data_IF_529582563987
#
_entry.id   IF_529582563987
#
_cell.length_a   1.000
_cell.length_b   1.000
_cell.length_c   1.000
_cell.angle_alpha   90.00
_cell.angle_beta   90.00
_cell.angle_gamma   90.00
#
_symmetry.space_group_name_H-M   'P 1'
#
loop_
_entity.id
_entity.type
_entity.pdbx_description
1 polymer ?
#
# COMPACT_ATOMS: atom_id res chain seq x y z
N UNK A 1 57.87 24.42 -18.68
CA UNK A 1 57.37 23.30 -19.22
C UNK A 1 56.24 23.14 -18.33
N UNK A 2 55.23 22.70 -19.15
CA UNK A 2 53.60 22.00 -18.55
C UNK A 2 53.84 20.69 -18.41
N UNK A 3 53.39 20.73 -17.65
CA UNK A 3 52.69 19.35 -16.98
C UNK A 3 51.19 19.47 -16.73
N UNK A 4 50.20 19.06 -17.61
CA UNK A 4 48.97 19.56 -17.15
C UNK A 4 47.85 18.56 -16.46
N UNK A 5 47.00 19.85 -15.77
CA UNK A 5 45.61 18.88 -15.44
C UNK A 5 44.67 18.68 -16.21
N UNK A 6 44.36 17.39 -16.09
CA UNK A 6 43.05 16.81 -16.81
C UNK A 6 42.12 15.54 -15.98
N UNK A 7 41.58 15.56 -15.07
CA UNK A 7 40.13 15.02 -15.26
C UNK A 7 39.04 15.45 -14.98
N UNK A 8 38.51 16.25 -16.20
CA UNK A 8 37.47 17.05 -15.89
C UNK A 8 36.60 15.71 -15.61
N UNK A 9 35.52 16.25 -14.57
CA UNK A 9 34.29 15.63 -13.95
C UNK A 9 33.41 16.15 -14.99
N UNK A 10 32.18 15.74 -15.85
CA UNK A 10 31.48 16.33 -16.21
C UNK A 10 30.35 17.33 -16.02
N UNK A 11 30.77 18.30 -16.13
CA UNK A 11 29.60 19.48 -15.45
C UNK A 11 28.35 19.07 -15.30
N UNK A 12 27.38 18.95 -14.45
CA UNK A 12 25.96 18.59 -15.32
C UNK A 12 25.66 20.02 -15.61
N UNK A 13 25.26 19.90 -16.99
CA UNK A 13 24.89 20.87 -17.52
C UNK A 13 23.53 20.88 -17.57
N UNK A 14 22.48 21.28 -17.28
CA UNK A 14 20.78 21.66 -17.25
C UNK A 14 20.80 22.40 -18.79
N UNK A 15 19.96 21.14 -19.99
CA UNK A 15 19.88 21.77 -21.38
C UNK A 15 18.58 20.90 -21.58
N UNK A 16 18.08 22.28 -22.33
CA UNK A 16 16.21 21.89 -22.50
C UNK A 16 16.72 21.10 -23.86
N UNK A 17 15.77 20.05 -23.93
CA UNK A 17 15.51 19.16 -25.37
C UNK A 17 14.65 20.00 -26.38
N UNK A 18 14.64 19.79 -27.90
CA UNK A 18 13.88 20.80 -28.51
C UNK A 18 12.34 20.93 -28.81
N UNK A 19 11.93 19.99 -28.04
CA UNK A 19 10.71 21.16 -27.50
C UNK A 19 11.07 21.61 -26.24
N UNK A 20 11.66 22.06 -25.69
CA UNK A 20 11.63 23.12 -24.52
C UNK A 20 11.83 22.87 -23.23
N UNK A 21 11.62 21.51 -23.00
CA UNK A 21 11.44 20.55 -21.41
C UNK A 21 13.05 20.25 -20.87
N UNK A 22 13.43 20.31 -19.79
CA UNK A 22 14.46 20.33 -18.91
C UNK A 22 14.31 18.88 -18.24
N UNK A 23 15.11 17.80 -18.33
CA UNK A 23 14.90 16.40 -17.97
C UNK A 23 16.49 15.71 -18.13
N UNK A 24 16.57 14.95 -16.95
CA UNK A 24 18.34 14.58 -16.57
C UNK A 24 18.03 13.13 -17.48
N UNK A 25 18.65 13.35 -18.88
CA UNK A 25 19.22 12.07 -19.23
C UNK A 25 20.85 11.25 -19.19
N UNK A 26 20.17 10.31 -18.57
CA UNK A 26 21.32 9.46 -18.27
C UNK A 26 20.88 8.14 -18.60
N UNK A 27 21.67 6.92 -19.40
CA UNK A 27 21.29 6.22 -20.05
C UNK A 27 20.82 5.22 -19.29
N UNK A 28 19.12 4.77 -19.66
CA UNK A 28 19.10 3.73 -18.43
C UNK A 28 19.35 2.28 -18.75
N UNK A 29 19.95 2.06 -19.75
CA UNK A 29 20.25 0.72 -19.71
C UNK A 29 22.15 0.11 -19.39
N UNK A 30 22.59 0.93 -18.88
CA UNK A 30 23.78 0.34 -18.74
C UNK A 30 23.89 -0.44 -17.13
N UNK A 31 22.54 -1.29 -16.72
CA UNK A 31 22.90 -2.32 -15.59
C UNK A 31 22.42 -3.50 -16.25
N UNK A 32 23.23 -4.45 -16.60
CA UNK A 32 22.66 -5.83 -17.09
C UNK A 32 23.19 -6.40 -16.54
N UNK A 33 22.32 -6.98 -15.48
CA UNK A 33 22.00 -8.89 -15.19
C UNK A 33 20.75 -9.04 -15.28
N UNK A 34 20.46 -10.43 -15.30
CA UNK A 34 18.84 -10.66 -16.22
C UNK A 34 18.29 -11.73 -14.44
N UNK A 35 17.01 -12.04 -14.72
CA UNK A 35 16.27 -12.28 -14.09
C UNK A 35 16.61 -13.30 -12.55
N UNK A 36 16.14 -13.09 -11.28
CA UNK A 36 16.05 -13.47 -10.75
C UNK A 36 15.89 -15.05 -10.78
N UNK A 37 15.98 -16.30 -10.46
CA UNK A 37 15.31 -17.59 -10.69
C UNK A 37 14.78 -18.22 -9.26
N UNK A 38 14.08 -18.68 -9.71
CA UNK A 38 13.16 -19.43 -7.99
C UNK A 38 14.00 -19.69 -6.75
N UNK A 39 13.30 -18.98 -5.52
CA UNK A 39 14.22 -19.15 -4.52
C UNK A 39 14.88 -20.70 -4.32
N UNK A 40 16.15 -20.79 -4.27
CA UNK A 40 16.74 -21.66 -4.15
C UNK A 40 18.58 -21.13 -3.80
N UNK A 41 19.06 -21.06 -2.67
CA UNK A 41 20.66 -21.40 -2.22
C UNK A 41 21.08 -20.09 -1.54
N UNK A 42 20.65 -19.60 -0.41
CA UNK A 42 21.08 -18.73 0.49
C UNK A 42 22.74 -18.43 0.70
N UNK A 43 23.62 -19.28 0.58
CA UNK A 43 24.50 -19.59 1.01
C UNK A 43 25.79 -18.66 0.05
N UNK A 44 26.60 -17.64 0.47
CA UNK A 44 27.35 -16.96 0.03
C UNK A 44 27.10 -15.59 -1.11
N UNK A 45 26.21 -16.19 -1.81
CA UNK A 45 25.67 -15.50 -3.45
C UNK A 45 25.68 -13.92 -3.09
N UNK A 46 24.90 -13.36 -2.23
CA UNK A 46 24.50 -12.40 -1.80
C UNK A 46 25.36 -11.52 -0.82
N UNK A 47 26.37 -11.72 -0.29
CA UNK A 47 27.12 -10.96 0.37
C UNK A 47 27.81 -9.65 -0.26
N UNK A 48 27.60 -9.45 -1.33
CA UNK A 48 28.89 -8.60 -2.41
C UNK A 48 27.54 -8.28 -3.64
N UNK A 49 26.56 -7.97 -3.09
CA UNK A 49 25.45 -7.28 -4.00
C UNK A 49 24.68 -7.86 -4.88
N UNK A 50 23.23 -7.41 -4.54
CA UNK A 50 22.52 -7.58 -5.10
C UNK A 50 21.84 -7.06 -5.98
N UNK A 51 22.06 -7.20 -8.01
CA UNK A 51 21.33 -5.76 -8.32
C UNK A 51 20.00 -4.94 -8.08
N UNK A 52 19.60 -4.04 -8.13
CA UNK A 52 18.34 -3.06 -8.03
C UNK A 52 17.42 -3.83 -8.95
N UNK A 53 16.50 -4.27 -8.72
CA UNK A 53 15.32 -4.11 -8.84
C UNK A 53 15.00 -3.64 -10.25
N UNK A 54 14.72 -3.98 -11.61
CA UNK A 54 14.38 -3.19 -12.62
C UNK A 54 14.04 -2.11 -11.85
N UNK A 55 13.94 -0.51 -12.40
CA UNK A 55 13.04 0.33 -12.34
C UNK A 55 11.73 0.19 -12.86
N UNK A 56 10.10 0.63 -11.88
CA UNK A 56 9.43 0.36 -12.88
C UNK A 56 9.07 2.20 -13.36
N UNK A 57 8.58 2.18 -14.75
CA UNK A 57 8.17 3.69 -15.57
C UNK A 57 7.98 4.69 -14.58
N UNK A 58 8.50 5.84 -14.49
CA UNK A 58 8.44 7.38 -13.95
C UNK A 58 8.37 6.05 -12.22
N UNK A 59 9.45 7.21 -11.74
CA UNK A 59 9.51 7.10 -10.09
C UNK A 59 8.40 7.57 -9.23
N UNK A 60 7.58 6.69 -8.20
CA UNK A 60 6.76 7.40 -7.25
C UNK A 60 7.19 8.96 -6.82
N UNK A 61 8.45 8.64 -6.82
CA UNK A 61 8.96 9.90 -6.31
C UNK A 61 8.80 11.09 -7.31
N UNK A 62 7.95 10.98 -8.17
CA UNK A 62 7.89 12.48 -8.70
C UNK A 62 6.02 13.05 -8.00
N UNK A 63 5.45 11.62 -7.22
CA UNK A 63 4.14 12.02 -6.70
C UNK A 63 4.81 12.62 -4.93
N UNK A 64 5.92 12.20 -5.03
CA UNK A 64 6.00 12.98 -3.15
C UNK A 64 5.77 13.95 -3.22
N UNK A 65 5.50 14.54 -1.99
CA UNK A 65 5.33 16.19 -1.30
C UNK A 65 6.60 16.41 -1.24
N UNK A 66 6.57 17.97 -0.61
CA UNK A 66 8.24 18.78 -0.44
C UNK A 66 9.20 17.75 0.97
N UNK A 67 8.11 17.32 2.07
CA UNK A 67 8.39 17.27 3.40
C UNK A 67 8.03 15.07 3.20
N UNK A 68 8.90 14.27 3.53
CA UNK A 68 8.74 13.40 3.55
C UNK A 68 7.60 12.36 5.16
N UNK A 69 7.39 13.45 5.37
CA UNK A 69 6.21 13.54 6.83
C UNK A 69 4.75 14.07 5.96
N UNK A 70 4.81 14.44 4.93
CA UNK A 70 3.51 14.64 4.50
C UNK A 70 3.03 13.07 3.54
N UNK A 71 2.13 13.06 2.95
CA UNK A 71 1.54 11.86 2.10
C UNK A 71 1.63 12.13 0.70
N UNK A 72 1.88 11.05 0.01
CA UNK A 72 1.95 11.39 -1.50
C UNK A 72 0.70 11.91 -2.08
N UNK A 73 1.12 12.26 -3.58
CA UNK A 73 -0.30 12.87 -4.39
C UNK A 73 -0.82 11.73 -5.15
N UNK A 74 -1.28 10.81 -3.88
CA UNK A 74 -1.78 9.53 -4.21
C UNK A 74 -3.18 9.56 -5.04
N UNK A 75 -3.99 10.85 -5.15
CA UNK A 75 -4.91 10.19 -6.22
C UNK A 75 -4.69 10.86 -7.67
N UNK A 76 -3.39 11.87 -7.81
CA UNK A 76 -2.90 11.93 -8.69
C UNK A 76 -2.59 10.42 -9.24
N UNK A 77 -1.09 9.91 -8.64
CA UNK A 77 -0.64 8.87 -8.98
C UNK A 77 -1.73 7.54 -9.39
N UNK A 78 -2.80 7.49 -8.65
CA UNK A 78 -3.99 6.76 -9.04
C UNK A 78 -4.95 6.81 -10.49
N UNK A 79 -4.60 8.32 -11.24
CA UNK A 79 -5.28 8.73 -12.44
C UNK A 79 -4.23 8.11 -13.76
N UNK A 80 -2.64 7.72 -12.87
CA UNK A 80 -2.27 6.95 -14.11
C UNK A 80 -2.47 5.75 -14.33
N UNK A 81 -2.65 5.29 -15.04
CA UNK A 81 -2.96 4.20 -16.31
C UNK A 81 -2.39 2.74 -15.79
N UNK A 82 -0.29 3.50 -15.23
CA UNK A 82 0.51 2.18 -15.09
C UNK A 82 0.28 1.75 -13.31
N UNK A 83 0.58 0.30 -13.59
CA UNK A 83 0.25 -0.40 -12.14
C UNK A 83 0.70 -0.07 -11.63
N UNK A 84 0.48 -0.27 -9.84
CA UNK A 84 1.32 0.45 -8.49
C UNK A 84 1.45 -1.59 -8.07
N UNK A 85 3.07 -1.56 -7.76
CA UNK A 85 3.07 -2.58 -7.39
C UNK A 85 3.41 -2.53 -5.74
N UNK A 86 2.87 -3.08 -4.63
CA UNK A 86 2.68 -3.09 -3.86
C UNK A 86 3.64 -4.47 -2.66
N UNK A 87 3.76 -4.27 -1.88
CA UNK A 87 4.34 -5.26 -0.62
C UNK A 87 3.30 -5.24 0.88
N UNK A 88 3.39 -6.09 1.33
CA UNK A 88 2.58 -6.38 2.94
C UNK A 88 3.20 -6.32 3.71
N UNK A 89 3.26 -5.50 4.68
CA UNK A 89 4.49 -4.79 5.65
C UNK A 89 2.89 -5.27 6.96
N UNK A 90 2.99 -6.69 7.69
CA UNK A 90 2.09 -7.29 8.30
C UNK A 90 2.66 -7.84 9.79
N UNK A 91 4.03 -7.96 9.60
CA UNK A 91 4.88 -7.85 11.21
C UNK A 91 5.11 -6.34 11.57
N UNK A 92 4.41 -6.31 12.90
CA UNK A 92 5.03 -5.71 13.67
C UNK A 92 6.40 -5.30 14.02
N UNK A 93 7.07 -5.13 13.23
CA UNK A 93 8.41 -4.61 12.96
C UNK A 93 9.00 -3.25 12.38
N UNK A 94 9.41 -1.95 13.17
CA UNK A 94 9.67 -0.77 12.33
C UNK A 94 11.08 -1.04 11.52
N UNK A 95 11.89 -2.20 12.36
CA UNK A 95 12.83 -2.47 10.72
C UNK A 95 12.40 -3.44 9.91
N UNK A 96 11.63 -4.23 9.89
CA UNK A 96 11.20 -4.72 8.63
C UNK A 96 10.44 -3.86 7.47
N UNK A 97 9.47 -2.58 8.23
CA UNK A 97 8.97 -1.76 7.32
C UNK A 97 10.47 -0.58 6.79
N UNK A 98 11.38 -0.36 7.23
CA UNK A 98 12.38 -0.02 6.93
C UNK A 98 12.66 -0.87 5.63
N UNK A 99 12.90 -1.78 5.22
CA UNK A 99 13.55 -2.81 4.67
C UNK A 99 12.45 -2.65 3.21
N UNK A 100 11.39 -2.61 3.81
CA UNK A 100 10.23 -2.91 2.63
C UNK A 100 10.27 -1.32 2.11
N UNK A 101 10.44 -0.37 2.70
CA UNK A 101 10.68 1.12 2.28
C UNK A 101 11.51 1.07 1.14
N UNK A 102 12.78 0.31 1.31
CA UNK A 102 13.78 0.64 0.59
C UNK A 102 14.23 -0.46 -0.30
N UNK A 103 13.01 -0.90 -0.16
CA UNK A 103 13.04 -2.11 -1.58
C UNK A 103 12.35 -2.15 -2.87
N UNK A 104 12.26 -0.82 -3.05
CA UNK A 104 11.81 -0.32 -4.52
C UNK A 104 10.60 -1.09 -5.12
N UNK A 105 9.46 -1.04 -4.00
CA UNK A 105 7.96 -0.91 -4.41
C UNK A 105 7.25 0.28 -4.40
N UNK A 106 6.06 0.32 -5.30
CA UNK A 106 5.55 1.76 -5.21
C UNK A 106 4.98 2.64 -4.13
N UNK A 107 4.14 0.98 -3.46
CA UNK A 107 3.46 1.29 -2.01
C UNK A 107 4.04 -0.03 -0.72
N UNK A 108 3.67 0.08 0.73
CA UNK A 108 3.55 -0.68 1.58
C UNK A 108 2.40 -0.52 1.91
N UNK A 109 1.84 -1.72 2.12
CA UNK A 109 0.63 -1.82 2.60
C UNK A 109 0.80 -2.35 4.09
N UNK A 110 0.38 -1.50 4.94
CA UNK A 110 0.47 -1.52 6.29
C UNK A 110 -0.74 -2.01 7.30
N UNK A 111 -0.48 -3.69 7.20
CA UNK A 111 -1.96 -4.01 8.11
C UNK A 111 -2.14 -3.94 9.58
N UNK A 112 -3.31 -2.78 9.80
CA UNK A 112 -3.48 -2.72 11.16
C UNK A 112 -4.96 -3.36 11.71
N UNK A 113 -5.41 -4.13 10.83
CA UNK A 113 -6.27 -4.98 11.34
C UNK A 113 -6.47 -6.94 11.57
N UNK A 114 -5.36 -7.20 11.00
CA UNK A 114 -4.84 -8.92 10.92
C UNK A 114 -3.45 -8.04 11.96
N UNK A 115 -2.83 -7.66 11.94
CA UNK A 115 -1.76 -7.71 13.09
C UNK A 115 -2.17 -6.88 14.12
N UNK A 116 -1.66 -8.21 15.18
CA UNK A 116 -1.49 -7.26 16.23
C UNK A 116 -0.99 -6.27 16.92
N UNK A 117 -1.35 -4.95 16.68
CA UNK A 117 -0.30 -3.41 17.03
C UNK A 117 -0.49 -3.34 18.25
N UNK A 118 0.10 -4.64 19.03
CA UNK A 118 0.36 -4.27 20.63
C UNK A 118 0.66 -3.08 21.31
N UNK A 119 0.48 -2.76 22.42
CA UNK A 119 1.27 -1.66 23.29
C UNK A 119 2.98 -2.58 23.74
N UNK A 120 3.59 -1.99 22.82
CA UNK A 120 5.05 -2.33 23.10
C UNK A 120 4.83 -1.35 24.87
N UNK A 121 5.77 -2.24 25.70
CA UNK A 121 5.73 -2.51 27.22
C UNK A 121 5.72 -0.87 27.89
N UNK A 122 6.03 0.29 27.12
CA UNK A 122 5.54 2.04 27.51
C UNK A 122 4.69 2.41 26.00
N UNK A 123 4.04 2.18 25.11
CA UNK A 123 3.45 2.52 24.03
C UNK A 123 1.99 2.42 24.02
N UNK A 124 1.49 3.11 23.46
CA UNK A 124 -0.30 2.87 22.28
C UNK A 124 -0.23 2.26 21.65
N UNK A 125 -1.05 1.19 20.78
CA UNK A 125 -0.57 0.24 19.67
C UNK A 125 -0.86 1.31 18.51
N UNK A 126 -1.26 2.88 18.40
CA UNK A 126 -1.27 3.79 17.40
C UNK A 126 0.44 3.90 17.38
N UNK A 127 1.40 3.99 18.09
CA UNK A 127 2.41 4.35 18.36
C UNK A 127 3.37 3.70 16.94
N UNK A 128 2.69 2.57 17.23
CA UNK A 128 4.10 1.37 16.24
C UNK A 128 3.06 1.53 14.98
N UNK A 129 2.07 1.93 14.42
CA UNK A 129 1.30 1.80 12.89
C UNK A 129 2.26 3.19 12.28
N UNK A 130 2.13 4.23 13.23
CA UNK A 130 2.85 5.58 13.08
C UNK A 130 4.48 5.43 12.52
N UNK A 131 5.05 4.77 13.71
CA UNK A 131 6.62 4.48 13.11
C UNK A 131 6.62 3.87 12.14
N UNK A 132 5.66 2.62 11.65
CA UNK A 132 5.85 1.56 10.38
C UNK A 132 5.56 2.92 9.13
N UNK A 133 4.62 3.73 8.99
CA UNK A 133 4.12 4.46 8.11
C UNK A 133 5.47 5.87 7.91
N UNK A 134 6.32 6.39 8.73
CA UNK A 134 7.80 7.13 9.04
C UNK A 134 8.44 5.98 8.25
N UNK A 135 8.99 4.66 8.41
CA UNK A 135 10.23 4.13 8.09
C UNK A 135 9.97 3.59 6.44
N UNK A 136 8.75 3.32 6.13
CA UNK A 136 8.40 3.26 4.89
C UNK A 136 8.73 4.42 3.64
N UNK A 137 8.10 5.05 4.74
CA UNK A 137 8.44 6.81 3.67
C UNK A 137 9.96 7.61 3.34
N UNK A 138 10.55 7.56 4.61
CA UNK A 138 11.86 7.88 5.24
C UNK A 138 12.94 6.67 4.88
N UNK A 139 13.05 5.62 4.61
CA UNK A 139 13.70 4.36 4.26
C UNK A 139 13.38 4.13 2.74
N UNK A 140 12.53 4.26 2.01
CA UNK A 140 12.25 4.82 0.76
C UNK A 140 12.82 6.02 0.05
N UNK A 141 13.29 6.54 0.79
CA UNK A 141 13.81 8.32 0.44
C UNK A 141 12.49 8.91 -0.57
N UNK A 142 11.70 8.68 -0.27
CA UNK A 142 10.37 8.93 -1.21
C UNK A 142 9.92 8.22 -2.58
N UNK A 143 10.34 7.22 -2.40
CA UNK A 143 9.85 6.13 -3.69
C UNK A 143 9.05 5.08 -3.05
N UNK A 144 8.82 4.84 -1.56
CA UNK A 144 7.39 3.92 -1.33
C UNK A 144 6.54 4.87 -0.62
N UNK A 145 5.34 4.83 -1.13
CA UNK A 145 4.17 5.29 0.02
C UNK A 145 3.95 4.12 0.81
N UNK A 146 3.39 4.89 1.77
CA UNK A 146 2.76 4.10 2.80
C UNK A 146 1.00 4.06 2.79
N UNK A 147 0.67 2.94 2.26
CA UNK A 147 -0.71 2.81 2.62
C UNK A 147 -1.20 2.04 3.66
N UNK A 148 -2.30 2.55 4.58
CA UNK A 148 -2.64 1.52 5.87
C UNK A 148 -3.93 0.89 5.91
N UNK A 149 -4.09 0.07 6.00
CA UNK A 149 -5.84 -1.11 6.12
C UNK A 149 -5.64 -0.59 7.58
N UNK A 150 -7.15 0.37 8.00
CA UNK A 150 -7.50 0.65 9.35
C UNK A 150 -8.14 -0.57 9.88
N UNK A 151 -8.55 -0.39 11.43
CA UNK A 151 -9.22 -1.89 11.65
C UNK A 151 -10.92 -1.51 11.59
N UNK A 152 -11.37 -0.58 11.46
CA UNK A 152 -12.53 0.03 11.30
C UNK A 152 -12.88 1.78 11.16
N UNK A 153 -13.98 2.21 10.77
CA UNK A 153 -14.33 3.35 10.25
C UNK A 153 -14.32 4.78 11.38
N UNK A 154 -13.59 4.06 12.59
CA UNK A 154 -13.52 5.27 13.54
C UNK A 154 -13.03 6.33 13.35
N UNK A 155 -12.79 7.70 13.97
CA UNK A 155 -12.46 8.67 13.22
C UNK A 155 -11.05 8.88 13.76
N UNK A 156 -10.44 8.46 14.78
CA UNK A 156 -9.44 8.47 15.43
C UNK A 156 -8.98 7.68 14.55
N UNK A 157 -8.47 5.78 14.41
CA UNK A 157 -7.93 5.52 13.51
C UNK A 157 -7.44 6.41 12.05
N UNK A 158 -8.20 6.89 11.62
CA UNK A 158 -7.85 7.09 10.34
C UNK A 158 -7.65 8.72 9.85
N UNK A 159 -7.77 9.35 11.40
CA UNK A 159 -7.14 10.68 11.14
C UNK A 159 -5.73 10.29 12.36
N UNK A 160 -5.35 9.34 12.84
CA UNK A 160 -3.66 9.05 13.73
C UNK A 160 -3.11 8.40 11.93
N UNK A 161 -3.19 7.89 11.35
CA UNK A 161 -2.81 7.24 10.61
C UNK A 161 -2.08 8.23 9.34
N UNK A 162 -3.33 8.97 9.12
CA UNK A 162 -3.54 10.44 8.03
C UNK A 162 -2.40 11.62 8.39
N UNK A 163 -2.49 11.41 9.93
CA UNK A 163 -1.60 12.83 10.72
C UNK A 163 -0.26 12.27 10.49
N UNK A 164 -0.10 10.56 10.53
CA UNK A 164 1.50 9.90 10.34
C UNK A 164 2.19 10.38 8.89
N UNK A 165 1.24 10.86 8.01
CA UNK A 165 1.56 10.13 6.70
C UNK A 165 1.15 9.65 5.89
N UNK A 166 0.04 8.61 6.23
CA UNK A 166 -0.19 7.47 5.15
C UNK A 166 -0.79 8.22 4.29
N UNK A 167 -0.34 7.97 2.88
CA UNK A 167 -0.48 8.29 1.34
C UNK A 167 -1.67 7.33 1.02
N UNK A 168 -2.57 6.57 1.62
CA UNK A 168 -3.62 6.45 1.51
C UNK A 168 -4.32 5.05 2.46
N UNK A 169 -5.51 4.63 2.72
CA UNK A 169 -6.13 3.98 3.72
C UNK A 169 -6.79 3.31 3.11
N UNK A 170 -7.08 1.91 3.56
CA UNK A 170 -8.04 0.96 3.19
C UNK A 170 -8.88 0.54 4.50
N UNK A 171 -10.11 0.53 3.82
CA UNK A 171 -11.32 0.52 4.81
C UNK A 171 -11.75 -0.92 4.54
N UNK A 172 -11.73 -1.96 5.69
CA UNK A 172 -12.17 -3.34 5.47
C UNK A 172 -13.82 -3.15 5.98
N UNK A 173 -14.43 -4.60 5.26
CA UNK A 173 -15.65 -4.86 5.44
C UNK A 173 -16.93 -3.95 4.77
N UNK A 174 -16.48 -3.35 3.66
CA UNK A 174 -17.15 -2.33 3.55
C UNK A 174 -18.34 -3.14 2.37
N UNK A 175 -20.02 -2.72 2.76
CA UNK A 175 -20.92 -3.54 1.80
C UNK A 175 -21.71 -2.92 1.48
N UNK A 176 -22.00 -1.51 1.45
CA UNK A 176 -22.88 -0.89 1.36
C UNK A 176 -22.60 0.81 0.29
N UNK A 177 -23.10 0.75 -0.85
CA UNK A 177 -22.87 2.57 -0.87
C UNK A 177 -23.79 3.61 -0.40
N UNK A 178 -23.39 4.51 0.05
CA UNK A 178 -24.15 5.52 0.61
C UNK A 178 -25.54 6.53 -0.67
N UNK A 179 -26.46 6.00 -0.42
CA UNK A 179 -27.25 6.90 -1.20
C UNK A 179 -28.51 7.30 -0.26
N UNK A 180 -28.41 8.74 -0.01
CA UNK A 180 -29.66 9.19 0.52
C UNK A 180 -31.10 8.37 -0.27
N UNK A 181 -31.82 7.75 0.76
CA UNK A 181 -33.48 7.67 0.25
C UNK A 181 -34.22 8.26 1.49
N UNK A 182 -35.29 9.14 1.66
CA UNK A 182 -35.76 9.97 2.63
C UNK A 182 -36.67 8.94 3.57
N UNK A 183 -36.39 9.15 4.77
CA UNK A 183 -36.39 8.37 6.06
C UNK A 183 -38.56 7.79 5.97
N UNK A 184 -38.29 6.36 5.74
CA UNK A 184 -39.37 5.86 6.20
C UNK A 184 -40.01 5.51 7.30
N UNK A 185 -41.12 6.48 7.73
CA UNK A 185 -41.77 6.04 9.10
C UNK A 185 -42.17 5.16 10.02
N UNK A 186 -41.35 5.11 11.33
CA UNK A 186 -41.79 4.90 12.76
C UNK A 186 -42.10 3.50 12.66
N UNK A 187 -41.47 3.03 13.82
CA UNK A 187 -42.01 1.47 14.18
C UNK A 187 -41.22 1.13 15.18
N UNK A 188 -41.53 1.50 16.63
CA UNK A 188 -41.03 0.86 17.77
C UNK A 188 -41.50 -0.79 17.77
N UNK A 189 -40.39 -2.10 18.33
CA UNK A 189 -40.80 -3.00 19.11
C UNK A 189 -40.42 -3.04 20.48
N UNK A 190 -41.07 -3.71 21.45
CA UNK A 190 -40.92 -3.72 23.27
C UNK A 190 -39.63 -4.79 23.31
N UNK A 191 -39.17 -4.76 24.10
CA UNK A 191 -38.26 -5.83 24.90
C UNK A 191 -39.40 -7.25 25.18
N UNK A 192 -38.06 -8.11 24.79
CA UNK A 192 -37.78 -9.25 26.09
C UNK A 192 -37.54 -10.97 25.76
N UNK A 193 -36.55 -10.92 25.61
CA UNK A 193 -36.31 -12.69 25.41
C UNK A 193 -34.86 -13.06 24.75
N UNK A 194 -33.87 -13.52 25.33
CA UNK A 194 -32.62 -13.61 25.07
C UNK A 194 -32.69 -14.96 23.98
N UNK A 195 -31.93 -14.56 22.94
CA UNK A 195 -31.30 -15.55 22.26
C UNK A 195 -30.58 -14.94 21.56
N UNK A 196 -29.39 -15.25 21.34
CA UNK A 196 -28.23 -14.71 20.76
C UNK A 196 -28.56 -15.19 19.33
N UNK A 197 -29.31 -13.73 18.96
CA UNK A 197 -28.95 -14.05 16.89
C UNK A 197 -27.90 -12.93 16.82
N UNK A 198 -27.12 -13.75 16.31
CA UNK A 198 -26.26 -12.27 15.33
C UNK A 198 -27.39 -11.05 14.43
N UNK A 199 -27.44 -10.65 14.92
CA UNK A 199 -28.06 -9.14 14.94
C UNK A 199 -27.40 -8.84 13.49
N UNK A 200 -28.14 -9.03 12.52
CA UNK A 200 -28.20 -8.62 11.04
C UNK A 200 -28.70 -7.05 11.28
N UNK A 201 -27.66 -6.15 11.87
CA UNK A 201 -28.22 -4.99 12.23
C UNK A 201 -28.73 -4.27 10.91
N UNK A 202 -30.22 -3.01 11.20
CA UNK A 202 -30.73 -2.74 10.54
C UNK A 202 -30.46 -2.35 8.95
N UNK A 203 -31.19 -2.31 8.01
CA UNK A 203 -30.31 -1.97 6.42
C UNK A 203 -30.20 -0.30 6.64
N UNK A 204 -30.49 0.68 7.66
CA UNK A 204 -30.34 1.81 7.50
C UNK A 204 -28.69 2.19 7.80
N UNK A 205 -27.74 1.23 8.19
CA UNK A 205 -26.52 1.43 8.96
C UNK A 205 -25.42 1.79 7.09
N UNK A 206 -26.17 1.63 6.48
CA UNK A 206 -25.76 1.53 5.14
C UNK A 206 -24.98 2.39 4.64
N UNK A 207 -25.68 3.57 4.47
CA UNK A 207 -25.11 4.85 3.70
C UNK A 207 -24.39 5.80 4.76
N UNK A 208 -24.16 5.74 6.11
CA UNK A 208 -23.16 6.30 6.85
C UNK A 208 -21.91 5.84 6.45
N UNK A 209 -21.39 5.14 6.34
CA UNK A 209 -20.03 4.15 6.54
C UNK A 209 -19.00 4.65 5.71
N UNK A 210 -19.55 5.13 3.95
CA UNK A 210 -18.72 5.54 3.27
C UNK A 210 -18.40 7.20 3.75
N UNK A 211 -19.41 7.75 4.12
CA UNK A 211 -19.60 9.25 4.43
C UNK A 211 -18.33 9.52 5.91
N UNK A 212 -18.92 9.22 6.46
CA UNK A 212 -17.99 8.96 8.03
C UNK A 212 -16.46 8.87 7.39
N UNK A 213 -16.30 7.91 6.60
CA UNK A 213 -14.61 7.60 6.41
C UNK A 213 -14.07 9.23 5.86
N UNK A 214 -14.90 9.81 4.48
CA UNK A 214 -14.59 10.58 3.85
C UNK A 214 -14.55 12.19 4.98
N UNK A 215 -15.56 12.27 5.66
CA UNK A 215 -15.81 12.91 6.94
C UNK A 215 -14.41 13.09 8.07
N UNK A 216 -13.74 11.67 8.24
CA UNK A 216 -12.90 11.39 8.80
C UNK A 216 -11.36 11.37 8.40
N UNK A 217 -11.18 11.46 6.62
CA UNK A 217 -10.56 11.46 6.37
C UNK A 217 -9.87 12.73 5.72
N UNK A 218 -11.60 13.65 5.43
CA UNK A 218 -10.38 14.86 4.61
C UNK A 218 -11.11 16.07 5.21
N UNK A 219 -10.60 17.12 4.88
CA UNK A 219 -10.66 18.43 5.32
C UNK A 219 -11.89 18.79 5.33
N UNK A 220 -12.44 20.08 5.46
CA UNK A 220 -13.32 20.71 5.49
C UNK A 220 -13.16 21.62 4.10
N UNK A 221 -14.12 22.55 3.14
CA UNK A 221 -13.81 23.82 2.07
C UNK A 221 -13.35 24.75 3.01
N UNK A 222 -12.28 25.21 2.64
CA UNK A 222 -11.58 26.41 3.56
C UNK A 222 -11.43 27.22 2.62
N UNK A 223 -11.51 28.76 2.42
CA UNK A 223 -11.30 29.79 2.14
C UNK A 223 -10.55 30.73 2.89
N UNK A 224 -9.52 31.38 2.69
CA UNK A 224 -8.57 31.87 3.26
C UNK A 224 -7.68 32.75 2.20
N UNK A 225 -6.93 33.68 3.27
CA UNK A 225 -5.97 34.88 2.54
C UNK A 225 -4.82 34.86 3.35
N UNK A 226 -4.15 34.22 3.19
CA UNK A 226 -2.82 34.32 3.42
C UNK A 226 -2.25 35.04 4.10
N UNK A 227 -1.89 35.24 5.34
CA UNK A 227 -0.87 36.25 6.13
C UNK A 227 0.09 36.55 5.76
N UNK A 228 0.54 38.02 4.53
CA UNK A 228 1.20 37.81 4.07
C UNK A 228 1.33 38.33 2.69
N UNK A 229 -0.08 37.75 2.32
CA UNK A 229 -0.14 38.27 0.63
C UNK A 229 -0.82 39.05 0.53
N UNK A 230 -0.43 39.81 -0.54
CA UNK A 230 -0.83 41.38 -0.90
C UNK A 230 -2.45 41.80 -1.29
N UNK A 231 -2.94 42.43 -0.32
CA UNK A 231 -4.38 42.67 -0.50
C UNK A 231 -5.27 42.56 -2.00
N UNK A 232 -4.72 42.13 -2.82
CA UNK A 232 -5.58 41.96 -4.09
C UNK A 232 -5.55 40.73 -4.92
N UNK A 233 -5.16 39.54 -4.19
CA UNK A 233 -4.58 38.51 -4.90
C UNK A 233 -6.23 37.12 -4.10
N UNK A 234 -6.70 37.09 -5.39
CA UNK A 234 -7.62 35.84 -5.18
C UNK A 234 -7.59 35.03 -3.70
N UNK A 235 -8.31 34.79 -2.89
CA UNK A 235 -7.98 33.96 -1.78
C UNK A 235 -8.27 32.37 -1.96
N UNK A 236 -7.38 31.70 -1.44
CA UNK A 236 -6.84 30.49 -1.84
C UNK A 236 -8.64 29.17 -1.06
N UNK A 237 -8.58 28.79 -1.88
CA UNK A 237 -9.50 27.79 -1.98
C UNK A 237 -9.33 26.12 -1.73
N UNK A 238 -9.69 25.55 -0.71
CA UNK A 238 -9.13 23.99 -0.49
C UNK A 238 -10.56 23.32 -0.73
N UNK A 239 -10.56 22.25 -1.65
CA UNK A 239 -11.77 21.16 -1.51
C UNK A 239 -11.36 20.06 -1.52
N UNK A 240 -11.81 19.78 0.10
CA UNK A 240 -11.88 18.51 0.81
C UNK A 240 -13.27 18.07 1.02
N UNK A 241 -14.28 18.42 1.39
CA UNK A 241 -15.62 18.03 1.46
C UNK A 241 -15.93 17.22 2.57
N UNK A 242 -14.79 17.16 3.37
CA UNK A 242 -14.99 16.31 4.89
C UNK A 242 -15.09 17.34 6.14
N UNK A 243 -14.90 16.61 7.47
CA UNK A 243 -15.06 16.89 8.53
C UNK A 243 -13.82 16.88 9.64
N UNK A 244 -12.42 16.68 9.03
CA UNK A 244 -11.66 16.43 9.23
C UNK A 244 -11.12 17.84 9.90
N UNK A 245 -10.24 17.41 11.44
CA UNK A 245 -9.70 18.08 12.18
C UNK A 245 -8.35 18.87 12.10
N UNK A 246 -8.08 20.40 11.86
CA UNK A 246 -6.88 20.63 11.83
C UNK A 246 -5.53 19.80 12.61
N UNK A 247 -4.24 19.15 11.85
CA UNK A 247 -3.70 18.63 12.96
C UNK A 247 -2.30 19.16 13.25
N UNK A 248 -2.38 20.26 13.84
CA UNK A 248 -0.90 21.26 14.38
C UNK A 248 0.58 20.63 14.29
N UNK A 249 0.47 19.68 14.93
CA UNK A 249 1.64 18.90 14.91
C UNK A 249 2.23 18.15 13.91
N UNK A 250 1.49 17.92 12.99
CA UNK A 250 1.67 17.36 12.18
C UNK A 250 2.13 18.11 10.63
N UNK A 251 1.27 19.22 10.57
CA UNK A 251 1.45 20.24 10.00
C UNK A 251 2.80 20.76 10.12
N UNK A 252 3.32 20.42 11.68
CA UNK A 252 5.14 21.03 11.72
C UNK A 252 5.17 22.43 10.96
N UNK A 253 4.89 23.82 11.57
CA UNK A 253 4.86 24.86 10.90
C UNK A 253 6.20 25.43 10.53
N UNK A 254 6.23 25.55 9.50
CA UNK A 254 7.86 26.12 8.59
C UNK A 254 8.10 24.96 8.07
N UNK A 255 7.91 23.45 7.90
CA UNK A 255 8.29 22.47 7.96
C UNK A 255 7.53 21.41 7.21
N UNK A 256 6.13 21.17 7.32
CA UNK A 256 5.22 20.46 6.48
C UNK A 256 4.36 21.31 6.24
N UNK A 257 4.16 22.57 6.31
CA UNK A 257 3.14 23.48 5.81
C UNK A 257 3.30 23.94 4.32
N UNK A 258 4.07 23.56 3.55
CA UNK A 258 4.43 23.77 2.27
C UNK A 258 3.57 23.13 1.21
N UNK A 259 2.26 23.74 0.43
CA UNK A 259 1.72 23.68 -0.51
C UNK A 259 2.56 24.30 -2.00
N UNK A 260 2.09 23.12 -3.23
CA UNK A 260 2.39 23.85 -4.55
C UNK A 260 1.89 25.34 -4.73
N UNK A 261 1.97 25.96 -5.09
CA UNK A 261 1.41 27.47 -5.64
C UNK A 261 -0.43 27.42 -5.94
N UNK A 262 -1.25 28.50 -5.34
CA UNK A 262 -2.38 28.41 -5.91
C UNK A 262 -3.22 27.31 -4.64
N UNK A 263 -2.13 26.05 -3.71
CA UNK A 263 -3.28 25.64 -2.77
C UNK A 263 -2.90 25.81 -1.81
N UNK A 264 -3.85 25.13 -0.69
CA UNK A 264 -3.50 24.97 0.53
C UNK A 264 -2.72 23.64 0.83
N UNK A 265 -2.33 23.93 2.56
CA UNK A 265 -2.11 22.64 2.72
C UNK A 265 -2.66 21.20 3.17
N UNK A 266 -4.17 22.41 3.21
CA UNK A 266 -5.11 20.95 3.71
C UNK A 266 -5.09 20.14 1.68
N UNK A 267 -5.10 20.44 0.89
CA UNK A 267 -5.29 19.99 -0.23
C UNK A 267 -4.40 19.26 -0.70
N UNK A 268 -3.44 19.01 0.11
CA UNK A 268 -2.28 17.96 0.39
C UNK A 268 -2.70 17.22 0.88
N UNK A 269 -2.90 17.40 1.97
CA UNK A 269 -3.22 16.25 2.92
C UNK A 269 -4.78 15.82 2.09
N UNK A 270 -5.60 16.18 1.25
CA UNK A 270 -6.71 15.70 0.74
C UNK A 270 -5.97 14.95 -0.72
N UNK A 271 -4.92 14.25 -0.91
CA UNK A 271 -4.74 13.75 -2.13
C UNK A 271 -3.86 12.19 -1.65
N UNK A 272 -4.53 12.36 -0.33
CA UNK A 272 -4.42 10.66 0.03
C UNK A 272 -5.45 9.84 -0.23
N UNK A 273 -5.23 8.71 -0.63
CA UNK A 273 -6.33 7.71 -1.06
C UNK A 273 -7.19 7.21 -0.08
N UNK A 274 -8.37 7.40 -0.62
CA UNK A 274 -9.63 5.85 0.41
C UNK A 274 -9.94 4.94 -0.94
N UNK A 275 -9.58 4.21 -0.20
CA UNK A 275 -9.44 2.57 -0.79
C UNK A 275 -10.46 1.52 0.02
N UNK A 276 -11.94 1.09 -0.91
CA UNK A 276 -12.68 0.48 -0.01
C UNK A 276 -12.47 -0.70 -0.40
N UNK A 277 -12.27 -2.22 0.66
CA UNK A 277 -12.93 -3.38 0.42
C UNK A 277 -13.59 -3.94 0.34
N UNK A 278 -14.18 -4.83 -0.64
CA UNK A 278 -14.85 -5.61 -0.33
C UNK A 278 -14.71 -7.33 -0.09
N UNK A 279 -15.10 -7.82 0.79
CA UNK A 279 -14.89 -8.73 1.06
C UNK A 279 -15.86 -10.12 1.46
N UNK A 280 -16.91 -9.46 1.27
CA UNK A 280 -18.22 -10.10 1.16
C UNK A 280 -19.49 -10.13 -0.27
N UNK A 281 -20.00 -11.47 -0.85
CA UNK A 281 -21.10 -11.33 -1.49
C UNK A 281 -21.88 -10.49 -1.18
N UNK A 282 -22.42 -9.85 -0.31
CA UNK A 282 -23.35 -8.35 -0.47
C UNK A 282 -22.31 -6.80 -0.98
N UNK A 283 -21.05 -7.12 -0.69
CA UNK A 283 -20.34 -5.66 -1.19
C UNK A 283 -19.72 -6.07 -2.83
N UNK A 284 -19.91 -7.20 -3.02
CA UNK A 284 -19.58 -7.89 -4.86
C UNK A 284 -20.91 -7.48 -5.45
N UNK A 285 -22.23 -7.73 -5.10
CA UNK A 285 -23.70 -7.23 -5.52
C UNK A 285 -23.54 -5.64 -5.80
N UNK A 286 -23.20 -5.29 -5.16
CA UNK A 286 -23.30 -3.48 -4.57
C UNK A 286 -21.91 -2.99 -5.64
N UNK A 287 -20.87 -3.46 -5.66
CA UNK A 287 -20.06 -2.93 -6.40
C UNK A 287 -19.74 -2.01 -7.52
N UNK A 288 -20.70 -1.69 -8.10
CA UNK A 288 -21.22 -0.65 -9.05
C UNK A 288 -21.35 0.83 -8.18
N UNK A 289 -22.10 0.52 -7.25
CA UNK A 289 -21.85 1.86 -6.20
C UNK A 289 -20.81 2.05 -5.74
N UNK A 290 -20.12 1.22 -4.98
CA UNK A 290 -19.02 1.26 -4.23
C UNK A 290 -17.77 1.91 -5.06
N UNK A 291 -17.57 1.18 -6.46
CA UNK A 291 -16.57 1.59 -7.02
C UNK A 291 -15.04 1.28 -6.12
N UNK A 292 -15.23 -0.07 -6.16
CA UNK A 292 -14.13 -0.79 -4.26
C UNK A 292 -12.93 -1.69 -4.89
N UNK A 293 -12.28 -2.74 -4.26
CA UNK A 293 -11.37 -3.41 -4.63
C UNK A 293 -11.57 -4.78 -3.75
N UNK A 294 -11.43 -5.94 -4.63
CA UNK A 294 -11.87 -7.08 -3.49
C UNK A 294 -10.68 -7.62 -2.43
N UNK A 295 -11.27 -7.99 -1.66
CA UNK A 295 -10.41 -8.23 -0.01
C UNK A 295 -9.88 -10.03 0.15
N UNK A 296 -9.61 -10.31 0.95
CA UNK A 296 -9.15 -11.40 1.53
C UNK A 296 -9.50 -12.59 1.76
N UNK A 297 -10.93 -12.09 2.39
CA UNK A 297 -12.15 -12.60 3.13
C UNK A 297 -13.14 -13.30 2.05
N UNK A 298 -12.87 -13.16 0.91
CA UNK A 298 -14.25 -13.09 -0.13
C UNK A 298 -14.58 -14.53 -0.55
N UNK A 299 -13.42 -15.01 -0.40
CA UNK A 299 -13.80 -16.49 -0.54
C UNK A 299 -14.37 -17.55 0.41
N UNK A 300 -13.95 -16.93 1.72
CA UNK A 300 -14.36 -17.74 2.74
C UNK A 300 -15.97 -16.93 3.28
N UNK A 301 -16.35 -15.67 2.63
CA UNK A 301 -17.73 -15.44 2.76
C UNK A 301 -18.63 -15.86 1.47
N UNK A 302 -18.32 -16.58 0.37
CA UNK A 302 -18.74 -17.18 -0.24
C UNK A 302 -18.95 -18.85 -0.21
N UNK A 303 -18.42 -18.75 1.17
CA UNK A 303 -18.61 -20.22 1.07
C UNK A 303 -17.37 -21.20 0.46
N UNK A 304 -15.99 -21.01 0.02
CA UNK A 304 -15.70 -21.55 -0.43
C UNK A 304 -14.27 -21.63 0.39
N UNK A 305 -13.14 -22.79 -0.02
CA UNK A 305 -11.72 -22.95 0.78
C UNK A 305 -11.00 -21.29 0.60
N UNK A 306 -10.26 -21.57 2.06
CA UNK A 306 -9.86 -20.82 1.79
C UNK A 306 -9.03 -20.29 1.03
N UNK A 307 -8.23 -19.35 1.06
CA UNK A 307 -7.24 -18.87 -0.39
C UNK A 307 -7.45 -17.54 -0.95
N UNK A 308 -6.23 -17.16 -1.52
CA UNK A 308 -5.92 -15.87 -2.49
C UNK A 308 -6.63 -15.38 -4.20
N UNK A 309 -7.09 -16.75 -4.41
CA UNK A 309 -7.64 -17.05 -5.65
C UNK A 309 -8.11 -18.33 -5.86
N UNK A 310 -9.00 -18.33 -6.77
CA UNK A 310 -9.47 -20.20 -7.39
C UNK A 310 -10.45 -20.10 -8.26
N UNK A 311 -10.35 -21.12 -9.09
CA UNK A 311 -11.51 -21.10 -10.42
C UNK A 311 -13.03 -21.24 -10.28
N UNK A 312 -13.33 -21.07 -8.92
CA UNK A 312 -15.10 -21.10 -8.84
C UNK A 312 -16.15 -19.69 -9.57
N UNK A 313 -16.97 -20.05 -10.34
CA UNK A 313 -17.45 -19.41 -10.95
C UNK A 313 -18.55 -18.50 -10.23
N UNK A 314 -18.68 -18.28 -9.00
CA UNK A 314 -18.93 -17.81 -7.52
C UNK A 314 -17.85 -16.30 -7.51
N UNK A 315 -16.42 -16.38 -7.38
CA UNK A 315 -15.72 -15.98 -7.27
C UNK A 315 -15.05 -15.36 -8.13
N UNK A 316 -15.27 -16.11 -9.42
CA UNK A 316 -14.78 -15.01 -10.86
C UNK A 316 -15.21 -13.67 -11.24
N UNK A 317 -17.04 -14.24 -11.03
CA UNK A 317 -18.20 -13.21 -11.23
C UNK A 317 -18.25 -12.35 -10.34
N UNK A 318 -17.68 -12.26 -8.80
CA UNK A 318 -17.43 -11.38 -8.06
C UNK A 318 -16.71 -10.86 -8.45
N UNK A 319 -15.29 -11.05 -9.11
CA UNK A 319 -14.08 -10.35 -9.17
C UNK A 319 -14.93 -9.42 -10.68
N UNK A 320 -15.10 -10.12 -11.63
CA UNK A 320 -15.53 -9.32 -12.65
C UNK A 320 -16.50 -8.16 -12.24
N UNK A 321 -17.92 -8.27 -11.35
CA UNK A 321 -18.03 -7.00 -10.57
C UNK A 321 -17.47 -6.01 -10.40
N UNK A 322 -16.67 -6.32 -9.46
CA UNK A 322 -15.53 -5.36 -9.17
C UNK A 322 -14.74 -4.36 -10.01
N UNK A 323 -14.32 -5.40 -10.82
CA UNK A 323 -13.58 -4.46 -12.08
C UNK A 323 -14.49 -3.78 -13.22
N UNK A 324 -15.51 -4.14 -13.07
CA UNK A 324 -16.08 -3.74 -14.06
C UNK A 324 -16.68 -2.25 -13.57
N UNK A 325 -16.73 -1.99 -11.86
CA UNK A 325 -17.22 -1.12 -11.60
C UNK A 325 -16.03 0.21 -11.63
N UNK A 326 -14.71 -0.83 -10.97
CA UNK A 326 -13.75 0.22 -11.11
C UNK A 326 -13.64 1.21 -12.37
N UNK A 327 -13.44 -0.01 -13.65
CA UNK A 327 -13.62 0.49 -14.98
C UNK A 327 -14.50 1.86 -15.65
N UNK A 328 -15.63 1.26 -15.51
CA UNK A 328 -17.19 1.83 -15.12
C UNK A 328 -16.90 4.02 -14.59
N UNK A 329 -16.21 3.71 -13.55
CA UNK A 329 -15.71 5.02 -12.45
C UNK A 329 -14.61 5.16 -12.75
N UNK A 330 -13.80 4.67 -14.03
CA UNK A 330 -12.13 5.19 -14.09
C UNK A 330 -11.62 5.12 -12.51
N UNK A 331 -11.77 4.37 -11.70
CA UNK A 331 -11.22 4.20 -10.21
C UNK A 331 -10.31 2.86 -10.71
N UNK A 332 -8.86 2.73 -9.86
CA UNK A 332 -8.32 1.46 -10.03
C UNK A 332 -8.85 0.43 -9.21
N UNK A 333 -8.43 -0.71 -9.61
CA UNK A 333 -8.67 -1.87 -8.70
C UNK A 333 -7.79 -2.70 -7.99
N UNK A 334 -7.49 -2.67 -6.78
CA UNK A 334 -6.22 -3.75 -6.45
C UNK A 334 -6.77 -5.20 -6.37
N UNK A 335 -5.48 -5.96 -6.08
CA UNK A 335 -5.49 -7.61 -5.44
C UNK A 335 -4.28 -7.34 -4.98
N UNK A 336 -4.03 -8.82 -3.79
CA UNK A 336 -3.73 -9.98 -3.52
C UNK A 336 -3.36 -10.42 -5.04
N UNK A 337 -2.21 -10.56 -4.75
CA UNK A 337 -1.81 -11.87 -6.03
C UNK A 337 -0.34 -12.13 -6.12
N UNK A 338 0.55 -12.83 -6.00
CA UNK A 338 1.57 -13.53 -6.10
C UNK A 338 2.24 -14.29 -7.19
N UNK A 339 3.36 -13.74 -7.52
CA UNK A 339 4.39 -14.72 -8.84
C UNK A 339 3.45 -13.47 -10.03
N UNK A 340 4.58 -14.06 -11.15
CA UNK A 340 4.68 -13.66 -12.83
C UNK A 340 3.46 -13.51 -12.91
N UNK A 341 2.53 -15.14 -13.07
CA UNK A 341 1.37 -15.64 -13.40
C UNK A 341 0.11 -14.64 -13.23
N UNK A 342 0.43 -14.88 -11.62
CA UNK A 342 -0.72 -14.56 -11.12
C UNK A 342 -1.02 -12.85 -11.29
N UNK A 343 -0.18 -11.86 -11.51
CA UNK A 343 0.09 -10.81 -11.74
C UNK A 343 -0.37 -10.57 -12.64
N UNK A 344 0.20 -11.04 -14.19
CA UNK A 344 -0.08 -11.39 -15.60
C UNK A 344 -1.65 -11.70 -15.79
N UNK A 345 -1.87 -12.55 -14.79
CA UNK A 345 -3.51 -12.99 -15.25
C UNK A 345 -4.43 -11.32 -14.31
N UNK A 346 -4.05 -11.09 -13.07
CA UNK A 346 -4.62 -10.05 -12.98
C UNK A 346 -4.97 -8.65 -13.62
N UNK A 347 -3.39 -8.16 -14.36
CA UNK A 347 -3.34 -7.58 -15.25
C UNK A 347 -4.32 -7.32 -16.76
N UNK A 348 -4.65 -8.92 -16.89
CA UNK A 348 -5.19 -9.31 -17.94
C UNK A 348 -6.83 -9.14 -17.95
N UNK A 349 -7.13 -9.16 -16.34
CA UNK A 349 -8.27 -8.99 -15.85
C UNK A 349 -9.14 -7.54 -15.52
N UNK A 350 -7.81 -6.78 -15.49
CA UNK A 350 -7.97 -5.18 -15.62
C UNK A 350 -7.95 -4.70 -13.91
N UNK A 351 -7.40 -5.53 -13.33
CA UNK A 351 -6.14 -4.73 -12.18
C UNK A 351 -5.32 -3.51 -12.78
N UNK A 352 -5.36 -2.86 -11.28
CA UNK A 352 -4.13 -2.12 -11.87
C UNK A 352 -3.05 -1.81 -10.18
N UNK A 353 -3.36 -2.38 -9.34
CA UNK A 353 -2.65 -2.11 -8.16
C UNK A 353 -2.71 -3.83 -7.54
N UNK A 354 -1.40 -3.99 -6.60
CA UNK A 354 -1.25 -5.10 -6.50
C UNK A 354 -0.45 -5.70 -5.39
N UNK A 355 -0.95 -5.92 -4.43
CA UNK A 355 0.35 -6.89 -3.08
C UNK A 355 0.62 -7.72 -3.41
N UNK A 356 1.91 -7.90 -3.66
CA UNK A 356 2.56 -9.69 -4.02
C UNK A 356 2.83 -10.21 -3.21
N UNK A 357 3.21 -9.96 -2.04
CA UNK A 357 3.54 -11.02 -1.13
C UNK A 357 3.59 -10.02 0.27
N UNK A 358 3.35 -10.77 1.33
CA UNK A 358 3.29 -9.86 2.62
C UNK A 358 4.91 -10.61 3.44
N UNK A 359 5.40 -9.89 4.33
CA UNK A 359 6.99 -9.79 5.20
C UNK A 359 6.31 -11.21 6.18
N UNK A 360 5.18 -11.85 7.04
CA UNK A 360 5.04 -12.69 7.80
C UNK A 360 4.95 -14.10 6.54
N UNK A 361 4.22 -14.27 6.22
CA UNK A 361 4.23 -15.32 5.17
C UNK A 361 6.07 -15.46 4.10
N UNK A 362 6.50 -14.68 4.18
CA UNK A 362 7.85 -14.57 3.40
C UNK A 362 8.90 -14.67 4.42
N UNK A 363 8.79 -14.71 5.54
CA UNK A 363 9.56 -15.13 6.69
C UNK A 363 9.30 -16.73 6.77
N UNK A 364 8.04 -16.71 7.36
CA UNK A 364 7.95 -17.94 7.50
C UNK A 364 8.07 -19.27 6.45
N UNK A 365 7.69 -18.82 5.37
CA UNK A 365 8.41 -19.71 4.04
C UNK A 365 9.58 -19.83 4.06
N UNK A 366 10.58 -19.05 4.00
CA UNK A 366 12.11 -19.12 3.91
C UNK A 366 12.54 -19.76 4.93
N UNK A 367 12.13 -19.58 5.92
CA UNK A 367 12.17 -20.70 7.64
C UNK A 367 12.12 -22.50 7.18
N UNK A 368 10.87 -21.95 6.53
CA UNK A 368 10.65 -23.71 6.21
C UNK A 368 11.41 -24.25 5.10
N UNK A 369 11.53 -23.63 4.02
CA UNK A 369 12.30 -23.87 2.92
C UNK A 369 13.67 -24.46 3.70
N UNK A 370 14.49 -23.39 4.49
CA UNK A 370 15.92 -23.64 5.34
C UNK A 370 15.76 -24.90 6.03
N UNK A 371 14.57 -25.29 6.77
CA UNK A 371 14.52 -26.20 7.99
C UNK A 371 14.65 -27.57 6.88
N UNK A 372 13.73 -27.92 5.38
CA UNK A 372 13.18 -28.58 4.85
C UNK A 372 14.63 -29.06 4.44
N UNK A 373 15.41 -28.20 3.60
CA UNK A 373 16.53 -28.28 3.02
C UNK A 373 17.42 -29.39 3.69
N UNK A 374 18.31 -28.69 4.55
CA UNK A 374 18.97 -29.07 5.81
C UNK A 374 18.53 -30.26 6.20
N UNK A 375 17.26 -30.94 6.60
CA UNK A 375 16.64 -31.87 6.96
C UNK A 375 16.85 -32.94 5.86
N UNK A 376 16.39 -32.45 4.48
CA UNK A 376 16.29 -33.70 3.47
C UNK A 376 17.67 -33.87 3.05
N UNK A 377 18.97 -33.27 3.69
CA UNK A 377 20.16 -33.30 3.04
C UNK A 377 20.99 -34.43 3.85
N UNK A 378 20.56 -34.18 5.37
CA UNK A 378 20.81 -35.06 6.68
C UNK A 378 19.99 -36.48 6.48
N UNK A 379 19.16 -36.52 5.83
CA UNK A 379 18.59 -37.51 5.72
C UNK A 379 18.98 -38.90 4.77
N UNK A 380 19.39 -37.80 3.38
CA UNK A 380 19.90 -38.33 2.26
C UNK A 380 21.58 -38.83 2.87
N UNK A 381 22.36 -38.13 3.68
CA UNK A 381 23.63 -38.15 4.09
C UNK A 381 23.50 -39.28 4.75
N UNK A 382 22.50 -39.43 6.01
CA UNK A 382 22.66 -40.76 6.94
C UNK A 382 22.48 -42.12 5.70
N UNK A 383 21.03 -42.05 4.66
CA UNK A 383 20.57 -43.02 3.60
C UNK A 383 22.52 -43.56 3.61
N UNK A 384 22.66 -42.83 3.02
CA UNK A 384 24.42 -42.66 2.50
C UNK A 384 25.64 -43.47 3.19
N UNK A 385 25.13 -43.46 4.42
CA UNK A 385 26.22 -44.23 5.14
C UNK A 385 27.12 -43.10 5.88
N UNK A 386 26.90 -41.83 6.37
CA UNK A 386 27.50 -40.82 6.08
C UNK A 386 28.84 -40.12 4.90
N UNK A 387 28.40 -40.49 3.76
CA UNK A 387 29.02 -39.99 2.74
C UNK A 387 28.04 -39.09 1.93
N UNK A 388 28.42 -37.95 1.34
CA UNK A 388 28.23 -37.36 0.45
C UNK A 388 28.59 -36.56 -0.66
N UNK A 389 28.58 -36.71 -2.16
CA UNK A 389 29.25 -36.08 -3.17
C UNK A 389 28.66 -34.79 -3.93
N UNK A 390 29.45 -33.84 -3.43
CA UNK A 390 29.26 -32.35 -3.78
C UNK A 390 30.07 -31.83 -4.09
N UNK A 391 29.94 -30.73 -5.53
CA UNK A 391 30.82 -30.14 -6.04
C UNK A 391 32.03 -30.80 -6.52
N UNK A 392 31.94 -32.00 -7.10
CA UNK A 392 32.73 -32.83 -7.52
C UNK A 392 33.60 -33.50 -6.55
N UNK A 393 33.94 -33.41 -5.37
CA UNK A 393 34.54 -33.86 -4.43
C UNK A 393 33.41 -34.53 -3.33
N UNK A 394 34.17 -35.67 -2.98
CA UNK A 394 33.42 -36.77 -1.84
C UNK A 394 33.68 -36.37 -0.42
N UNK A 395 32.82 -36.22 0.23
CA UNK A 395 32.77 -35.96 1.81
C UNK A 395 32.16 -37.26 2.95
N UNK A 396 33.25 -37.78 4.37
CA UNK A 396 32.59 -38.20 4.90
C UNK A 396 33.74 -39.67 4.80
N UNK A 397 34.67 -39.63 5.01
CA UNK A 397 35.80 -40.52 5.24
C UNK A 397 35.36 -41.18 6.80
N UNK A 398 34.99 -42.05 7.09
CA UNK A 398 34.70 -42.53 8.35
C UNK A 398 35.87 -41.99 9.29
N UNK A 399 35.33 -41.56 10.76
CA UNK A 399 36.23 -40.99 12.18
C UNK A 399 35.97 -42.65 12.63
#
# INVERSE_FOLDING_TARGET
>A
MTHTNSTTHPADTFHKDAGGNAGWQGNPTDYNYGNPPPMGNYFLGGLVGVPAPASLDLPMRNYRNRALGLPFRMRERLRDPRPLMGYGCFLNSSIVARFIGAAGFDFAMIDWEHTPMCKRITGTPISDVVDQIKWVQFGGEGQTAAIVRVPNFEHHHIAWVLDAGASGIIIPHVQHAGVEHAPASSMRPRRAGARVEYALTNQTETVEQVQKVVDAARFPNVRTVPIGYEPHEPPLTSQGGGKRSFPPVATGFGINDGSPDGQLVFDVWNQAAIIIQIESKLGCENAMELASTPGGDLRMDLGLTAGIDGPEAIYNECLRKVIEAGQKHGKPVFAFTAGKDGVAKRLAQGFTGFVLHNDAMGVCGAMRVALNDGAQAAQEWNKAGGKVELYGEAWGEAK
#
